data_IF_458608091264
#
_entry.id   IF_458608091264
#
_cell.length_a   1.000
_cell.length_b   1.000
_cell.length_c   1.000
_cell.angle_alpha   90.00
_cell.angle_beta   90.00
_cell.angle_gamma   90.00
#
_symmetry.space_group_name_H-M   'P 1'
#
loop_
_entity.id
_entity.type
_entity.pdbx_description
1 polymer ?
#
# COMPACT_ATOMS: atom_id res chain seq x y z
N UNK A 1 -19.52 -0.18 4.29
CA UNK A 1 -18.02 0.67 4.30
C UNK A 1 -16.96 0.70 3.46
N UNK A 2 -16.46 1.50 3.07
CA UNK A 2 -15.32 1.84 2.21
C UNK A 2 -13.99 0.99 2.88
N UNK A 3 -13.66 -0.32 1.65
CA UNK A 3 -12.51 -1.06 2.08
C UNK A 3 -11.86 -0.30 1.52
N UNK A 4 -10.17 -0.12 2.39
CA UNK A 4 -9.13 0.32 1.87
C UNK A 4 -8.16 -1.03 2.48
N UNK A 5 -6.89 -0.88 1.48
CA UNK A 5 -5.85 -1.68 1.41
C UNK A 5 -4.91 -1.42 1.84
N UNK A 6 -3.86 -1.44 2.76
CA UNK A 6 -2.73 -0.43 3.49
C UNK A 6 -1.57 -2.16 2.80
N UNK A 7 -0.31 -1.39 2.35
CA UNK A 7 0.47 -2.28 2.17
C UNK A 7 2.29 -1.58 2.38
N UNK A 8 1.94 -1.09 3.97
CA UNK A 8 2.92 -0.48 4.61
C UNK A 8 3.05 0.42 5.89
N UNK A 9 3.09 1.56 6.20
CA UNK A 9 3.55 1.85 7.63
C UNK A 9 2.21 1.33 8.59
N UNK A 10 0.48 1.45 7.70
CA UNK A 10 -0.48 1.74 8.59
C UNK A 10 -1.35 0.13 8.84
N UNK A 11 0.03 -1.34 8.37
CA UNK A 11 -0.08 -2.41 8.54
C UNK A 11 -0.27 -2.60 9.92
N UNK A 12 0.08 -3.94 10.58
CA UNK A 12 0.41 -4.65 11.85
C UNK A 12 1.53 -4.30 12.35
N UNK A 13 2.28 -4.07 13.25
CA UNK A 13 3.52 -3.43 13.06
C UNK A 13 4.15 -2.12 12.94
N UNK A 14 2.98 -1.27 12.04
CA UNK A 14 3.42 0.08 11.82
C UNK A 14 3.34 0.49 12.54
N UNK A 15 4.34 2.14 13.01
CA UNK A 15 4.02 3.27 13.05
C UNK A 15 2.59 3.89 13.14
N UNK A 16 2.22 3.43 11.91
CA UNK A 16 0.65 4.12 11.87
C UNK A 16 -0.53 3.27 12.32
N UNK A 17 -0.19 1.99 12.44
CA UNK A 17 -1.33 1.33 12.61
C UNK A 17 -2.15 1.35 13.84
N UNK A 18 -2.13 1.97 14.95
CA UNK A 18 -2.65 2.37 16.16
C UNK A 18 -4.14 3.39 15.67
N UNK A 19 -3.88 3.88 14.25
CA UNK A 19 -5.12 4.70 14.22
C UNK A 19 -6.26 3.88 13.44
N UNK A 20 -5.47 3.07 12.71
CA UNK A 20 -6.34 1.81 12.42
C UNK A 20 -6.33 0.71 12.71
N UNK A 21 -6.56 0.04 13.90
CA UNK A 21 -5.95 -1.10 14.77
C UNK A 21 -7.67 -1.61 14.90
N UNK A 22 -8.46 -0.92 14.61
CA UNK A 22 -10.19 -1.25 15.02
C UNK A 22 -11.00 -1.62 13.99
N UNK A 23 -9.97 -1.08 12.44
CA UNK A 23 -10.95 -1.57 11.86
C UNK A 23 -10.46 -2.71 10.74
N UNK A 24 -9.56 -3.08 11.45
CA UNK A 24 -8.80 -3.95 11.14
C UNK A 24 -9.52 -5.43 9.91
N UNK A 25 -9.91 -6.15 8.99
CA UNK A 25 -10.33 -7.30 8.28
C UNK A 25 -9.41 -8.17 8.60
N UNK A 26 -8.47 -7.78 7.76
CA UNK A 26 -7.24 -9.40 7.80
C UNK A 26 -5.84 -8.91 6.75
N UNK A 27 -5.13 -10.16 6.41
CA UNK A 27 -4.25 -10.15 5.14
C UNK A 27 -4.98 -10.49 4.07
N UNK A 28 -4.67 -9.85 3.24
CA UNK A 28 -4.57 -9.87 1.36
C UNK A 28 -4.05 -9.86 0.39
N UNK A 29 -3.94 -10.14 -0.72
CA UNK A 29 -3.34 -9.59 -1.64
C UNK A 29 -3.69 -9.04 -2.34
N UNK A 30 -3.09 -8.20 -3.90
CA UNK A 30 -3.74 -7.35 -4.79
C UNK A 30 -3.85 -8.63 -5.74
N UNK A 31 -4.53 -8.51 -6.87
CA UNK A 31 -4.36 -9.09 -7.96
C UNK A 31 -3.09 -8.39 -8.78
N UNK A 32 -2.52 -9.62 -9.87
CA UNK A 32 -1.62 -9.51 -10.22
C UNK A 32 -2.08 -7.30 -11.45
N UNK A 33 -1.06 -7.40 -11.61
CA UNK A 33 -0.87 -5.92 -12.34
C UNK A 33 -0.61 -5.01 -11.51
N UNK A 34 -0.08 -4.93 -10.84
CA UNK A 34 1.05 -3.70 -10.03
C UNK A 34 2.60 -4.02 -9.76
N UNK A 35 3.19 -2.77 -10.32
CA UNK A 35 4.32 -2.95 -9.84
C UNK A 35 4.38 -2.56 -8.54
N UNK A 36 5.72 -2.83 -7.08
CA UNK A 36 5.56 -1.72 -5.73
C UNK A 36 7.10 -1.45 -5.75
N UNK A 37 6.74 -0.10 -5.49
CA UNK A 37 7.92 1.16 -4.82
C UNK A 37 8.41 1.37 -3.76
N UNK A 38 9.57 1.43 -3.04
CA UNK A 38 10.15 1.85 -2.16
C UNK A 38 10.08 3.68 -2.37
N UNK A 39 9.19 4.06 -1.50
CA UNK A 39 9.76 5.31 -1.25
C UNK A 39 11.09 5.81 0.01
N UNK A 40 12.07 6.16 -0.51
CA UNK A 40 12.80 5.89 0.55
C UNK A 40 13.12 5.42 1.90
N UNK A 41 12.75 4.02 1.58
CA UNK A 41 12.72 3.76 2.50
C UNK A 41 11.70 3.78 3.67
N UNK A 42 10.43 4.52 3.56
CA UNK A 42 10.03 5.21 4.46
C UNK A 42 8.50 4.48 3.91
N UNK A 43 8.52 4.24 3.23
CA UNK A 43 6.59 4.06 2.57
C UNK A 43 6.84 3.36 1.39
N UNK A 44 5.56 2.41 0.81
CA UNK A 44 5.67 1.91 0.12
C UNK A 44 4.82 2.63 -0.97
N UNK A 45 4.31 2.32 -2.45
CA UNK A 45 3.86 2.62 -3.05
C UNK A 45 3.16 1.33 -4.65
N UNK A 46 2.07 1.68 -4.37
CA UNK A 46 1.84 0.88 -5.87
C UNK A 46 2.03 1.57 -7.24
N UNK A 47 2.04 0.66 -8.17
CA UNK A 47 2.19 1.84 -9.67
C UNK A 47 1.29 0.48 -10.21
N UNK A 48 0.39 1.09 -11.36
CA UNK A 48 -0.23 -0.47 -12.21
C UNK A 48 0.59 -0.48 -13.14
N UNK A 49 0.46 -1.88 -13.88
CA UNK A 49 1.29 -2.15 -14.72
C UNK A 49 0.62 -3.59 -15.16
N UNK A 50 -0.26 -3.72 -16.22
CA UNK A 50 -1.08 -5.34 -16.32
C UNK A 50 0.21 -6.04 -17.46
N UNK A 51 1.08 -5.62 -17.06
CA UNK A 51 2.41 -7.13 -17.01
C UNK A 51 3.02 -7.39 -15.64
N UNK A 52 3.07 -6.91 -14.78
CA UNK A 52 3.62 -7.25 -13.43
C UNK A 52 2.44 -8.30 -13.23
N UNK A 53 2.75 -9.59 -13.12
CA UNK A 53 2.45 -10.96 -12.43
C UNK A 53 2.74 -11.52 -11.37
N UNK A 54 3.41 -10.28 -10.10
CA UNK A 54 2.78 -10.58 -8.57
C UNK A 54 1.99 -9.92 -7.91
N UNK A 55 1.66 -11.24 -7.06
CA UNK A 55 0.86 -9.92 -5.96
C UNK A 55 1.08 -9.55 -5.11
N UNK A 56 0.94 -8.60 -4.83
CA UNK A 56 1.46 -7.72 -3.46
C UNK A 56 0.38 -8.19 -1.80
N UNK A 57 1.60 -8.85 -1.01
CA UNK A 57 1.02 -8.62 0.07
C UNK A 57 0.76 -7.35 1.01
N UNK A 58 -0.41 -6.78 1.88
CA UNK A 58 -0.65 -5.97 2.78
C UNK A 58 -2.42 -7.05 3.49
N UNK A 59 -2.72 -5.89 3.77
CA UNK A 59 -4.04 -5.71 4.80
C UNK A 59 -5.28 -4.68 4.35
N UNK A 60 -6.26 -5.67 4.52
CA UNK A 60 -7.76 -4.68 4.56
C UNK A 60 -8.18 -4.26 5.72
N UNK A 61 -8.86 -3.49 5.37
CA UNK A 61 -9.72 -2.50 6.67
C UNK A 61 -10.82 -1.57 6.54
N UNK A 62 -11.86 -1.53 6.76
CA UNK A 62 -13.38 -1.18 6.98
C UNK A 62 -13.12 0.39 7.14
N UNK A 63 -12.78 1.53 6.74
CA UNK A 63 -12.42 2.59 7.07
C UNK A 63 -13.71 3.64 6.71
N UNK A 64 -13.97 4.65 7.83
CA UNK A 64 -15.31 5.48 7.43
C UNK A 64 -14.88 6.33 6.62
N UNK A 65 -15.39 6.96 5.91
CA UNK A 65 -15.05 8.52 4.97
C UNK A 65 -14.15 9.85 5.80
N UNK A 66 -15.20 9.63 6.88
CA UNK A 66 -14.44 11.25 8.14
C UNK A 66 -12.96 10.14 8.61
N UNK A 67 -13.24 9.14 8.26
CA UNK A 67 -11.54 8.95 9.38
C UNK A 67 -10.43 8.54 7.93
N UNK A 68 -10.96 8.42 7.01
CA UNK A 68 -10.12 8.35 6.13
C UNK A 68 -9.74 9.94 5.20
N UNK A 69 -10.46 11.17 5.33
CA UNK A 69 -10.29 12.72 5.35
C UNK A 69 -9.61 13.16 6.27
N UNK A 70 -9.88 12.65 7.90
CA UNK A 70 -9.08 13.69 8.64
C UNK A 70 -8.16 13.02 9.57
N UNK A 71 -7.41 11.85 9.16
CA UNK A 71 -6.94 11.03 10.13
C UNK A 71 -5.64 10.36 9.13
N UNK A 72 -6.35 9.64 7.77
CA UNK A 72 -5.10 9.09 6.87
C UNK A 72 -4.50 9.83 6.07
N UNK A 73 -5.38 10.68 5.02
CA UNK A 73 -4.49 11.19 3.52
C UNK A 73 -4.30 12.52 4.04
N UNK A 74 -4.41 13.22 5.25
CA UNK A 74 -3.25 14.23 5.59
C UNK A 74 -1.69 13.60 5.92
N UNK A 75 -1.81 12.62 6.69
CA UNK A 75 -0.29 12.13 6.65
C UNK A 75 0.33 11.32 5.69
N UNK A 76 -0.38 11.38 4.52
CA UNK A 76 0.14 10.44 3.39
C UNK A 76 1.25 11.44 2.53
N UNK A 77 2.16 11.10 2.28
CA UNK A 77 3.47 11.45 1.52
C UNK A 77 2.65 12.11 0.03
N UNK A 78 3.13 12.95 -0.44
CA UNK A 78 3.12 13.83 -1.52
C UNK A 78 2.98 12.66 -2.75
N UNK A 79 4.32 11.97 -2.88
CA UNK A 79 4.53 10.91 -3.54
C UNK A 79 3.42 10.19 -3.80
N UNK A 80 2.10 9.94 -2.88
CA UNK A 80 0.85 8.94 -3.23
C UNK A 80 -0.32 9.40 -2.99
N UNK A 81 -1.01 9.05 -4.11
CA UNK A 81 -2.41 9.79 -4.35
C UNK A 81 -3.49 8.34 -3.55
N UNK A 82 -4.50 8.79 -3.32
CA UNK A 82 -5.75 7.79 -3.46
C UNK A 82 -5.85 7.07 -4.55
N UNK A 83 -6.21 5.86 -4.88
CA UNK A 83 -6.94 5.01 -5.76
C UNK A 83 -7.92 3.79 -5.54
N UNK A 84 -8.19 3.41 -6.66
CA UNK A 84 -8.89 1.79 -7.00
C UNK A 84 -7.74 0.80 -7.16
N UNK A 85 -8.36 -0.35 -6.44
CA UNK A 85 -7.28 -1.40 -6.85
C UNK A 85 -8.00 -3.03 -6.93
N UNK A 86 -7.66 -3.59 -7.75
CA UNK A 86 -8.09 -4.94 -7.47
C UNK A 86 -7.36 -5.57 -6.61
N UNK A 87 -8.05 -6.67 -5.79
CA UNK A 87 -7.32 -7.89 -4.67
C UNK A 87 -7.51 -9.50 -5.56
N UNK A 88 -7.10 -10.21 -4.85
CA UNK A 88 -7.27 -11.44 -5.59
C UNK A 88 -7.99 -12.62 -5.86
N UNK A 89 -9.07 -11.88 -4.76
CA UNK A 89 -10.44 -12.30 -5.24
C UNK A 89 -11.20 -11.77 -6.04
N UNK A 90 -11.01 -10.36 -6.74
CA UNK A 90 -11.52 -9.97 -8.25
C UNK A 90 -12.37 -8.45 -7.47
N UNK A 91 -12.34 -8.34 -5.70
CA UNK A 91 -12.71 -7.48 -5.25
C UNK A 91 -12.26 -6.09 -5.38
N UNK A 92 -13.00 -5.41 -5.76
CA UNK A 92 -12.00 -3.95 -5.79
C UNK A 92 -11.92 -3.05 -4.05
N UNK A 93 -11.26 -2.36 -4.06
CA UNK A 93 -10.76 -1.65 -2.74
C UNK A 93 -10.46 -0.03 -3.12
N UNK A 94 -10.37 0.53 -1.84
CA UNK A 94 -9.10 2.05 -2.27
C UNK A 94 -7.81 1.34 -1.64
N UNK A 95 -6.48 2.33 -2.44
CA UNK A 95 -5.28 2.01 -1.83
C UNK A 95 -4.52 3.33 -2.16
N UNK A 96 -3.48 3.54 -1.69
CA UNK A 96 -2.30 4.27 -1.75
C UNK A 96 -1.62 3.76 -3.45
N UNK A 97 -1.64 4.54 -4.04
CA UNK A 97 -0.60 4.37 -5.78
C UNK A 97 0.48 5.75 -5.55
N UNK A 98 1.45 5.25 -6.23
CA UNK A 98 2.18 6.23 -6.79
C UNK A 98 1.28 7.15 -7.49
N UNK A 99 1.38 8.89 -7.29
CA UNK A 99 1.06 9.63 -7.49
C UNK A 99 1.81 9.81 -9.09
N UNK A 100 0.58 10.60 -9.51
CA UNK A 100 0.89 10.28 -10.85
C UNK A 100 2.14 11.20 -11.73
N UNK A 101 2.83 10.84 -12.40
CA UNK A 101 4.27 10.81 -13.45
C UNK A 101 5.68 10.67 -11.93
N UNK A 102 5.21 9.98 -10.70
CA UNK A 102 6.35 9.87 -9.39
C UNK A 102 6.54 8.74 -10.31
N UNK A 103 6.18 7.68 -10.58
CA UNK A 103 7.16 6.61 -11.29
C UNK A 103 8.46 6.59 -12.67
N UNK A 104 8.21 8.26 -13.44
CA UNK A 104 8.82 8.27 -14.45
C UNK A 104 9.89 9.42 -14.43
N UNK A 105 10.07 9.65 -13.07
CA UNK A 105 11.12 10.12 -12.35
C UNK A 105 12.22 9.40 -11.65
N UNK A 106 11.68 7.96 -11.99
CA UNK A 106 12.96 6.94 -11.66
C UNK A 106 13.57 7.10 -10.16
N UNK A 107 13.37 8.16 -9.62
CA UNK A 107 13.67 8.05 -8.42
C UNK A 107 13.85 7.16 -6.97
N UNK A 108 12.35 6.42 -7.51
CA UNK A 108 11.55 5.29 -6.39
C UNK A 108 12.31 3.88 -6.78
N UNK A 109 12.67 2.90 -5.31
CA UNK A 109 13.02 2.03 -5.64
C UNK A 109 12.38 0.78 -6.27
N UNK A 110 12.41 0.09 -7.06
CA UNK A 110 11.30 -1.14 -7.25
C UNK A 110 11.97 -2.22 -6.75
N UNK A 111 10.58 -2.70 -5.96
CA UNK A 111 10.77 -4.00 -5.08
C UNK A 111 9.51 -4.74 -5.36
N UNK A 112 8.73 -4.81 -6.19
CA UNK A 112 7.84 -5.45 -6.93
C UNK A 112 8.16 -7.30 -6.70
N UNK A 113 8.99 -7.80 -6.70
CA UNK A 113 9.98 -9.05 -6.81
C UNK A 113 10.31 -9.48 -5.13
N UNK A 114 10.08 -8.37 -4.36
CA UNK A 114 9.89 -8.78 -2.83
C UNK A 114 8.47 -8.94 -2.31
N UNK A 115 7.26 -9.20 -3.69
CA UNK A 115 6.03 -9.06 -2.97
C UNK A 115 5.23 -8.80 -2.04
N UNK A 116 5.96 -7.61 -1.09
CA UNK A 116 5.32 -6.99 -0.06
C UNK A 116 6.47 -6.44 1.09
N UNK A 117 6.09 -5.48 1.12
CA UNK A 117 6.89 -4.34 2.46
C UNK A 117 7.17 -5.08 3.12
N UNK A 118 7.34 -5.93 3.91
CA UNK A 118 7.31 -6.90 5.21
C UNK A 118 8.79 -7.30 4.62
N UNK A 119 8.63 -8.52 3.56
CA UNK A 119 9.29 -8.77 2.80
C UNK A 119 10.78 -7.87 2.25
N UNK A 120 10.30 -6.79 1.73
CA UNK A 120 11.44 -5.98 1.81
C UNK A 120 12.17 -5.53 2.86
N UNK A 121 11.34 -5.29 4.01
CA UNK A 121 12.19 -4.49 4.84
C UNK A 121 13.11 -5.54 5.55
N UNK A 122 12.88 -6.41 5.76
CA UNK A 122 13.72 -8.08 5.79
C UNK A 122 15.18 -7.86 5.46
N UNK A 123 15.36 -7.36 4.03
CA UNK A 123 16.84 -7.23 3.16
C UNK A 123 17.78 -5.86 4.16
N UNK A 124 16.31 -5.08 4.44
CA UNK A 124 17.31 -4.04 5.17
C UNK A 124 17.90 -4.13 6.44
N UNK A 125 17.40 -5.36 6.96
CA UNK A 125 17.53 -5.81 8.91
C UNK A 125 16.12 -4.75 9.34
N UNK A 126 15.15 -4.73 8.78
CA UNK A 126 14.40 -3.95 9.50
C UNK A 126 13.06 -4.97 9.77
N UNK A 127 11.93 -4.33 10.30
CA UNK A 127 10.83 -4.87 10.71
C UNK A 127 9.67 -3.47 10.45
N UNK A 128 8.93 -3.88 10.06
CA UNK A 128 7.15 -3.11 9.60
C UNK A 128 6.80 -2.65 10.82
#
# INVERSE_FOLDING_TARGET
>A
MPRIFFNGQAMVGGPFHASVADALVGPVRTAPGYRFFSIGDVCPGLHPDPAADTAIEGELYDITLEHLRDVILPGEPRELELGVIELDDGSACLSMLLARGEADRGVHREITHHGGWRAYLATLGRTA
#
